data_IF_836088052314
#
_entry.id   IF_836088052314
#
_cell.length_a   1.000
_cell.length_b   1.000
_cell.length_c   1.000
_cell.angle_alpha   90.00
_cell.angle_beta   90.00
_cell.angle_gamma   90.00
#
_symmetry.space_group_name_H-M   'P 1'
#
loop_
_entity.id
_entity.type
_entity.pdbx_description
1 polymer ?
#
# COMPACT_ATOMS: atom_id res chain seq x y z
N UNK A 1 -11.57 -6.13 -40.51
CA UNK A 1 -12.17 -4.77 -40.27
C UNK A 1 -13.40 -4.59 -39.53
N UNK A 2 -14.69 -4.69 -40.20
CA UNK A 2 -15.86 -4.32 -39.92
C UNK A 2 -16.43 -5.52 -38.86
N UNK A 3 -15.99 -7.10 -39.39
CA UNK A 3 -16.35 -8.02 -38.44
C UNK A 3 -15.67 -7.47 -36.86
N UNK A 4 -14.45 -7.46 -36.82
CA UNK A 4 -13.58 -7.01 -35.68
C UNK A 4 -14.04 -6.32 -34.85
N UNK A 5 -14.21 -5.04 -35.31
CA UNK A 5 -14.85 -3.97 -34.79
C UNK A 5 -16.60 -3.65 -33.99
N UNK A 6 -17.27 -4.60 -34.62
CA UNK A 6 -18.57 -5.46 -34.13
C UNK A 6 -18.25 -6.73 -32.78
N UNK A 7 -17.26 -7.25 -32.95
CA UNK A 7 -16.99 -8.25 -32.03
C UNK A 7 -16.01 -7.66 -30.45
N UNK A 8 -15.47 -6.05 -30.91
CA UNK A 8 -14.65 -5.60 -30.15
C UNK A 8 -15.90 -4.13 -29.43
N UNK A 9 -16.76 -4.46 -29.94
CA UNK A 9 -18.16 -3.65 -29.23
C UNK A 9 -18.74 -4.35 -28.32
N UNK A 10 -19.19 -5.42 -28.65
CA UNK A 10 -19.83 -6.82 -28.30
C UNK A 10 -18.94 -6.88 -27.39
N UNK A 11 -17.71 -7.42 -26.53
CA UNK A 11 -17.01 -7.53 -25.98
C UNK A 11 -16.81 -6.63 -24.88
N UNK A 12 -17.05 -5.32 -24.99
CA UNK A 12 -16.85 -3.69 -24.83
C UNK A 12 -18.44 -3.86 -23.93
N UNK A 13 -19.79 -3.85 -24.36
CA UNK A 13 -21.09 -4.37 -23.97
C UNK A 13 -20.95 -5.28 -22.87
N UNK A 14 -20.76 -5.91 -23.62
CA UNK A 14 -20.63 -8.06 -22.37
C UNK A 14 -20.03 -6.67 -21.00
N UNK A 15 -19.08 -6.43 -20.91
CA UNK A 15 -18.30 -6.31 -19.99
C UNK A 15 -18.56 -4.96 -19.55
N UNK A 16 -19.57 -4.03 -20.14
CA UNK A 16 -20.30 -3.12 -19.62
C UNK A 16 -21.34 -3.65 -18.99
N UNK A 17 -22.07 -4.29 -19.51
CA UNK A 17 -23.03 -5.09 -18.59
C UNK A 17 -22.85 -6.04 -17.26
N UNK A 18 -21.65 -6.54 -17.63
CA UNK A 18 -20.97 -7.63 -16.04
C UNK A 18 -21.06 -6.44 -14.95
N UNK A 19 -19.85 -5.22 -15.48
CA UNK A 19 -19.42 -4.22 -14.31
C UNK A 19 -20.87 -4.04 -13.55
N UNK A 20 -22.18 -3.46 -14.63
CA UNK A 20 -23.64 -2.97 -13.80
C UNK A 20 -24.48 -3.84 -13.23
N UNK A 21 -24.45 -5.17 -13.55
CA UNK A 21 -24.76 -5.87 -12.68
C UNK A 21 -24.03 -6.10 -11.42
N UNK A 22 -22.31 -6.67 -11.62
CA UNK A 22 -21.42 -6.59 -10.15
C UNK A 22 -21.49 -5.33 -9.24
N UNK A 23 -21.67 -4.29 -9.99
CA UNK A 23 -21.88 -2.84 -9.34
C UNK A 23 -23.52 -2.60 -8.58
N UNK A 24 -24.35 -3.60 -8.95
CA UNK A 24 -25.68 -3.92 -8.35
C UNK A 24 -25.69 -4.80 -7.61
N UNK A 25 -24.83 -6.11 -7.49
CA UNK A 25 -24.74 -6.91 -6.35
C UNK A 25 -24.31 -6.26 -5.38
N UNK A 26 -22.91 -5.83 -5.04
CA UNK A 26 -22.49 -4.98 -4.41
C UNK A 26 -23.32 -4.00 -3.42
N UNK A 27 -24.13 -2.73 -4.03
CA UNK A 27 -25.07 -2.42 -4.03
C UNK A 27 -26.13 -3.23 -2.96
N UNK A 28 -26.68 -4.28 -3.44
CA UNK A 28 -27.71 -5.13 -2.81
C UNK A 28 -27.11 -5.74 -1.53
N UNK A 29 -25.93 -6.28 -1.80
CA UNK A 29 -24.77 -6.76 -0.92
C UNK A 29 -24.34 -5.67 0.05
N UNK A 30 -24.02 -4.48 0.29
CA UNK A 30 -24.01 -3.14 1.02
C UNK A 30 -25.20 -2.93 1.68
N UNK A 31 -26.46 -2.82 1.04
CA UNK A 31 -27.95 -2.50 1.56
C UNK A 31 -28.48 -3.24 2.93
N UNK A 32 -28.10 -4.66 2.84
CA UNK A 32 -28.40 -5.50 4.12
C UNK A 32 -27.65 -5.74 5.30
N UNK A 33 -26.55 -4.54 5.08
CA UNK A 33 -25.44 -4.65 6.52
C UNK A 33 -25.66 -3.20 7.58
N UNK A 34 -26.93 -3.45 7.83
CA UNK A 34 -26.86 -2.69 9.21
C UNK A 34 -26.24 -2.66 10.90
N UNK A 35 -25.48 -1.87 11.11
CA UNK A 35 -24.70 -1.76 11.92
C UNK A 35 -22.95 -2.06 11.72
N UNK A 36 -22.16 -0.73 12.29
CA UNK A 36 -20.61 -0.79 11.60
C UNK A 36 -20.16 -1.42 10.78
N UNK A 37 -20.35 -1.85 9.56
CA UNK A 37 -20.08 -2.13 8.46
C UNK A 37 -18.92 -2.87 8.01
N UNK A 38 -17.59 -2.40 8.99
CA UNK A 38 -16.64 -3.34 8.98
C UNK A 38 -16.04 -4.11 9.70
N UNK A 39 -16.52 -4.17 10.91
CA UNK A 39 -16.77 -5.31 11.64
C UNK A 39 -17.39 -6.63 11.12
N UNK A 40 -17.79 -6.49 10.24
CA UNK A 40 -18.12 -7.42 9.36
C UNK A 40 -16.93 -8.42 8.20
N UNK A 41 -15.50 -7.80 8.03
CA UNK A 41 -14.49 -8.77 8.04
C UNK A 41 -13.61 -8.90 8.83
N UNK A 42 -13.75 -8.50 9.87
CA UNK A 42 -13.33 -9.36 11.23
C UNK A 42 -13.52 -7.80 12.62
N UNK A 43 -13.46 -8.28 13.82
CA UNK A 43 -13.47 -7.75 15.01
C UNK A 43 -11.83 -6.95 14.98
N UNK A 44 -11.37 -7.06 14.37
CA UNK A 44 -9.66 -6.31 14.46
C UNK A 44 -9.46 -5.59 13.49
N UNK A 45 -10.85 -5.51 12.15
CA UNK A 45 -10.60 -4.67 11.46
C UNK A 45 -9.93 -3.16 11.44
N UNK A 46 -10.22 -2.58 12.19
CA UNK A 46 -9.94 -1.44 12.48
C UNK A 46 -8.18 -0.87 13.32
N UNK A 47 -7.83 -2.07 13.28
CA UNK A 47 -6.41 -2.25 14.13
C UNK A 47 -5.22 -2.58 13.26
N UNK A 48 -4.41 -1.53 13.44
CA UNK A 48 -3.24 -1.50 13.09
C UNK A 48 -2.52 -2.68 12.50
N UNK A 49 -2.16 -3.68 13.74
CA UNK A 49 -1.82 -4.80 13.42
C UNK A 49 -2.78 -5.57 12.64
N UNK A 50 -3.78 -5.55 12.20
CA UNK A 50 -4.48 -6.40 11.24
C UNK A 50 -3.88 -6.42 10.28
N UNK A 51 -3.84 -7.78 9.26
CA UNK A 51 -3.21 -7.58 7.87
C UNK A 51 -4.65 -7.76 7.20
N UNK A 52 -4.60 -6.54 6.19
CA UNK A 52 -6.34 -6.37 5.49
C UNK A 52 -5.91 -7.51 4.61
N UNK A 53 -4.61 -8.24 4.13
CA UNK A 53 -4.63 -9.10 2.81
C UNK A 53 -5.39 -10.54 3.27
N UNK A 54 -6.21 -10.34 4.73
CA UNK A 54 -6.38 -11.77 4.75
C UNK A 54 -8.20 -11.87 4.67
N UNK A 55 -9.12 -10.59 4.04
CA UNK A 55 -10.20 -10.87 4.23
C UNK A 55 -10.69 -11.39 2.78
N UNK A 56 -9.77 -11.99 1.86
CA UNK A 56 -10.54 -12.89 0.43
C UNK A 56 -9.74 -12.04 -0.81
N UNK A 57 -10.18 -11.91 -1.56
CA UNK A 57 -9.79 -11.33 -3.24
C UNK A 57 -10.50 -9.91 -3.57
N UNK A 58 -10.30 -10.03 -4.50
CA UNK A 58 -10.59 -8.90 -5.49
C UNK A 58 -12.20 -8.31 -5.07
N UNK A 59 -12.96 -9.05 -5.03
CA UNK A 59 -14.52 -8.55 -4.65
C UNK A 59 -14.88 -7.75 -3.06
N UNK A 60 -13.94 -8.75 -1.97
CA UNK A 60 -14.07 -8.50 -0.36
C UNK A 60 -13.31 -7.06 -0.41
N UNK A 61 -11.97 -6.86 -1.28
CA UNK A 61 -11.57 -5.76 -1.76
C UNK A 61 -12.42 -4.42 -1.30
N UNK A 62 -13.01 -4.54 -2.84
CA UNK A 62 -14.16 -3.75 -3.49
C UNK A 62 -14.97 -3.21 -2.46
N UNK A 63 -15.75 -4.49 -1.80
CA UNK A 63 -16.53 -4.27 -0.37
C UNK A 63 -16.27 -3.44 0.28
N UNK A 64 -15.08 -3.85 1.16
CA UNK A 64 -14.65 -3.02 2.26
C UNK A 64 -14.11 -1.84 1.79
N UNK A 65 -13.39 -1.37 0.79
CA UNK A 65 -13.31 -0.13 0.00
C UNK A 65 -14.54 0.74 0.32
N UNK A 66 -15.65 0.59 -0.38
CA UNK A 66 -17.16 0.76 -0.05
C UNK A 66 -17.30 1.18 1.52
N UNK A 67 -16.90 0.24 1.82
CA UNK A 67 -17.25 0.60 3.62
C UNK A 67 -16.04 1.77 4.22
N UNK A 68 -14.75 1.59 3.75
CA UNK A 68 -14.48 2.66 4.18
C UNK A 68 -14.52 4.09 3.86
N UNK A 69 -14.94 4.42 2.36
CA UNK A 69 -15.84 5.79 2.06
C UNK A 69 -16.85 5.93 2.87
N UNK A 70 -18.01 5.20 3.47
CA UNK A 70 -19.10 5.17 3.71
C UNK A 70 -18.63 5.31 5.50
N UNK A 71 -18.01 5.01 5.95
CA UNK A 71 -17.52 4.89 7.84
C UNK A 71 -16.91 6.08 7.65
N UNK A 72 -16.17 6.64 6.84
CA UNK A 72 -15.43 8.03 6.94
C UNK A 72 -16.81 9.41 6.77
N UNK A 73 -17.47 8.64 6.37
CA UNK A 73 -18.67 9.70 5.88
C UNK A 73 -18.60 10.56 4.88
N UNK A 74 -17.85 10.57 3.86
CA UNK A 74 -17.54 10.83 2.30
C UNK A 74 -18.81 10.63 1.30
N UNK A 75 -19.56 9.85 1.45
CA UNK A 75 -20.58 9.35 0.85
C UNK A 75 -21.68 10.39 0.82
N UNK A 76 -22.15 10.45 2.60
CA UNK A 76 -22.85 11.54 2.54
C UNK A 76 -22.81 12.90 2.28
N UNK A 77 -20.95 13.38 2.92
CA UNK A 77 -20.81 14.51 3.51
C UNK A 77 -20.72 14.90 1.63
N UNK A 78 -20.37 14.11 0.42
CA UNK A 78 -19.74 14.73 -0.85
C UNK A 78 -21.33 14.54 -1.55
N UNK A 79 -22.53 13.80 -0.97
CA UNK A 79 -23.67 13.27 -1.75
C UNK A 79 -22.88 12.25 -2.94
N UNK A 80 -22.12 11.88 -2.45
CA UNK A 80 -21.01 10.58 -3.31
C UNK A 80 -22.34 9.69 -3.86
N UNK A 81 -22.40 9.66 -5.22
CA UNK A 81 -23.22 8.65 -6.21
C UNK A 81 -22.95 7.27 -5.84
N UNK A 82 -23.55 6.05 -4.83
CA UNK A 82 -22.64 5.22 -4.34
C UNK A 82 -22.63 4.16 -5.56
N UNK A 83 -23.31 4.07 -6.99
CA UNK A 83 -23.17 3.37 -8.03
C UNK A 83 -21.78 3.89 -8.66
N UNK A 84 -21.57 4.92 -8.67
CA UNK A 84 -20.66 5.37 -9.29
C UNK A 84 -19.55 5.44 -8.30
N UNK A 85 -18.98 4.91 -6.77
CA UNK A 85 -18.45 4.93 -6.50
C UNK A 85 -17.86 3.33 -6.76
N UNK A 86 -18.89 2.49 -6.65
CA UNK A 86 -18.63 0.82 -7.24
C UNK A 86 -18.61 0.76 -8.64
N UNK A 87 -18.52 1.48 -9.70
CA UNK A 87 -17.74 1.43 -10.72
C UNK A 87 -16.47 2.12 -10.55
N UNK A 88 -15.83 2.94 -9.72
CA UNK A 88 -14.85 3.30 -9.73
C UNK A 88 -14.04 2.38 -8.88
N UNK A 89 -14.08 2.06 -7.93
CA UNK A 89 -14.08 0.93 -7.45
C UNK A 89 -13.26 -0.12 -8.41
N UNK A 90 -14.06 -0.54 -8.78
CA UNK A 90 -14.05 -2.01 -9.74
C UNK A 90 -13.07 -1.57 -10.54
N UNK A 91 -13.13 0.02 -11.44
CA UNK A 91 -12.44 0.44 -12.75
C UNK A 91 -10.75 0.63 -12.04
N UNK A 92 -10.88 1.25 -10.93
CA UNK A 92 -9.43 1.06 -10.20
C UNK A 92 -8.50 -0.45 -10.22
N UNK A 93 -9.71 -1.46 -9.16
CA UNK A 93 -9.10 -2.43 -9.42
C UNK A 93 -8.53 -3.28 -10.41
N UNK A 94 -9.56 -2.79 -11.47
CA UNK A 94 -9.30 -3.66 -13.07
C UNK A 94 -7.64 -2.73 -13.71
N UNK A 95 -7.58 -2.12 -13.39
CA UNK A 95 -6.07 -0.81 -13.51
C UNK A 95 -4.98 -1.78 -12.91
N UNK A 96 -4.89 -2.45 -11.92
CA UNK A 96 -3.61 -2.67 -11.83
C UNK A 96 -3.59 -3.96 -12.12
N UNK A 97 -2.28 -4.58 -12.10
CA UNK A 97 -1.92 -5.26 -13.51
C UNK A 97 -1.91 -6.58 -12.10
N UNK A 98 -1.28 -8.10 -12.64
CA UNK A 98 -1.07 -9.24 -12.04
C UNK A 98 0.78 -9.63 -12.10
N UNK A 99 0.81 -8.69 -11.06
CA UNK A 99 2.63 -8.26 -10.75
C UNK A 99 2.96 -8.95 -9.15
N UNK A 100 3.43 -9.48 -8.62
CA UNK A 100 4.08 -10.15 -7.24
C UNK A 100 3.41 -9.36 -6.19
N UNK A 101 3.76 -7.71 -6.33
CA UNK A 101 3.69 -7.02 -5.14
C UNK A 101 2.74 -5.82 -5.48
N UNK A 102 2.95 -5.28 -6.32
CA UNK A 102 2.63 -4.06 -6.84
C UNK A 102 1.36 -4.20 -7.69
N UNK A 103 0.33 -4.84 -6.88
CA UNK A 103 -1.03 -5.12 -6.99
C UNK A 103 -2.34 -4.64 -6.60
N UNK A 104 -3.42 -5.10 -7.07
CA UNK A 104 -4.44 -4.20 -6.44
C UNK A 104 -4.89 -5.31 -4.62
N UNK A 105 -4.02 -6.20 -4.65
CA UNK A 105 -4.12 -6.38 -2.81
C UNK A 105 -3.05 -5.25 -2.64
N UNK A 106 -2.07 -4.93 -2.79
CA UNK A 106 -1.40 -4.39 -2.09
C UNK A 106 -1.59 -2.41 -2.05
N UNK A 107 -2.27 -2.29 -3.08
CA UNK A 107 -3.58 -0.95 -3.09
C UNK A 107 -4.62 -0.85 -1.86
N UNK A 108 -5.30 -1.73 -1.97
CA UNK A 108 -5.95 -2.11 -0.98
C UNK A 108 -5.34 -1.97 0.43
N UNK A 109 -4.37 -2.88 0.84
CA UNK A 109 -3.44 -2.83 2.24
C UNK A 109 -3.10 -1.13 2.37
N UNK A 110 -2.57 -0.46 1.59
CA UNK A 110 -2.19 0.78 1.51
C UNK A 110 -3.67 1.55 1.96
N UNK A 111 -4.63 1.63 1.00
CA UNK A 111 -5.82 2.07 1.59
C UNK A 111 -6.85 1.99 2.76
N UNK A 112 -6.22 0.40 3.26
CA UNK A 112 -6.95 -0.12 4.61
C UNK A 112 -6.07 1.15 5.73
N UNK A 113 -4.78 0.96 5.72
CA UNK A 113 -3.52 1.52 6.94
C UNK A 113 -4.11 3.01 7.33
N UNK A 114 -4.28 3.68 5.41
CA UNK A 114 -4.50 4.93 5.23
C UNK A 114 -5.97 5.38 6.10
N UNK A 115 -6.91 4.39 5.69
CA UNK A 115 -8.54 4.24 6.38
C UNK A 115 -8.36 4.41 7.97
N UNK A 116 -7.59 3.26 8.62
CA UNK A 116 -7.57 3.38 10.24
C UNK A 116 -6.75 4.67 10.20
N UNK A 117 -5.23 5.29 9.80
CA UNK A 117 -4.93 6.52 10.11
C UNK A 117 -5.69 7.65 10.12
N UNK A 118 -7.03 7.96 9.02
CA UNK A 118 -7.88 8.74 9.21
C UNK A 118 -8.41 9.05 10.02
N UNK A 119 -8.95 7.92 10.91
CA UNK A 119 -9.62 7.73 11.96
C UNK A 119 -9.19 8.71 13.56
N UNK A 120 -7.67 8.49 13.66
CA UNK A 120 -7.18 9.09 14.87
C UNK A 120 -7.48 10.18 15.13
N UNK A 121 -7.35 10.57 16.20
CA UNK A 121 -7.58 12.47 16.63
C UNK A 121 -6.58 13.33 16.18
N UNK A 122 -5.00 12.25 15.91
CA UNK A 122 -4.13 13.42 15.27
C UNK A 122 -4.50 13.28 13.95
N UNK A 123 -4.77 12.81 12.95
CA UNK A 123 -5.25 12.85 11.44
C UNK A 123 -6.24 13.99 11.69
N UNK A 124 -7.38 13.30 12.90
CA UNK A 124 -8.95 14.61 12.40
C UNK A 124 -8.42 15.85 12.70
N UNK A 125 -7.71 15.99 13.46
CA UNK A 125 -7.37 17.61 13.85
C UNK A 125 -6.48 17.86 13.31
N UNK A 126 -5.30 17.25 12.37
CA UNK A 126 -4.64 17.79 11.42
C UNK A 126 -5.01 18.02 10.51
N UNK A 127 -5.47 17.68 9.40
CA UNK A 127 -6.12 17.48 8.31
C UNK A 127 -7.56 18.01 7.88
N UNK A 128 -7.73 18.49 6.96
CA UNK A 128 -9.22 19.08 6.52
C UNK A 128 -9.78 18.05 5.59
N UNK A 129 -11.27 18.16 5.42
CA UNK A 129 -12.18 16.93 5.07
C UNK A 129 -11.42 16.58 3.52
N UNK A 130 -11.23 17.82 2.73
CA UNK A 130 -10.60 17.20 1.57
C UNK A 130 -9.16 16.69 1.30
N UNK A 131 -8.10 16.63 2.04
CA UNK A 131 -7.31 16.28 1.99
C UNK A 131 -7.19 14.92 2.42
N UNK A 132 -8.06 14.68 3.44
CA UNK A 132 -8.73 12.84 4.08
C UNK A 132 -9.48 12.44 2.61
N UNK A 133 -9.80 12.88 2.02
CA UNK A 133 -10.82 12.22 0.54
C UNK A 133 -9.28 11.89 -0.12
N UNK A 134 -8.85 12.67 -0.60
CA UNK A 134 -8.02 13.10 -1.31
C UNK A 134 -6.90 11.67 -1.04
N UNK A 135 -6.22 11.64 0.04
CA UNK A 135 -5.42 10.49 0.91
C UNK A 135 -5.80 8.98 0.39
N UNK A 136 -7.02 8.70 0.57
CA UNK A 136 -8.21 7.66 0.55
C UNK A 136 -8.01 7.20 -1.04
N UNK A 137 -8.11 7.99 -2.27
CA UNK A 137 -8.66 7.91 -3.50
C UNK A 137 -7.34 7.51 -3.39
N UNK A 138 -6.03 8.21 -3.52
CA UNK A 138 -4.30 8.40 -3.90
C UNK A 138 -3.86 7.07 -3.09
N UNK A 139 -4.32 6.81 -1.83
CA UNK A 139 -4.22 4.90 -1.69
C UNK A 139 -4.83 3.83 -2.46
N UNK A 140 -5.62 4.09 -3.00
CA UNK A 140 -6.47 2.89 -3.70
C UNK A 140 -5.47 3.29 -5.38
N UNK A 141 -5.31 4.38 -5.93
CA UNK A 141 -5.14 4.39 -7.27
C UNK A 141 -3.59 4.64 -7.75
N UNK A 142 -2.31 5.19 -6.26
CA UNK A 142 -1.20 4.83 -6.78
C UNK A 142 -0.26 4.79 -7.29
N UNK A 143 -0.21 3.34 -7.10
CA UNK A 143 0.18 2.18 -8.20
C UNK A 143 -0.36 1.33 -9.34
N UNK A 144 -1.82 2.28 -9.55
CA UNK A 144 -2.35 1.55 -11.10
C UNK A 144 -1.85 1.59 -12.16
N UNK A 145 -2.01 0.63 -12.59
CA UNK A 145 -1.11 0.10 -14.20
C UNK A 145 0.24 0.12 -14.07
N UNK A 146 0.88 -0.22 -12.49
CA UNK A 146 1.83 -0.68 -12.42
C UNK A 146 2.61 -1.97 -12.94
N UNK A 147 3.79 -2.37 -13.49
CA UNK A 147 4.46 -2.93 -15.03
C UNK A 147 5.23 -4.22 -13.81
N UNK A 148 5.59 -4.19 -12.66
CA UNK A 148 6.57 -5.42 -11.86
C UNK A 148 8.12 -4.48 -11.88
N UNK A 149 8.40 -3.20 -12.94
CA UNK A 149 9.66 -2.27 -12.89
C UNK A 149 9.59 -1.13 -12.43
N UNK A 150 10.68 -0.80 -12.07
CA UNK A 150 11.23 0.71 -11.45
C UNK A 150 11.15 1.65 -12.92
N UNK A 151 11.31 3.15 -11.82
CA UNK A 151 11.32 4.27 -12.61
C UNK A 151 12.91 4.42 -13.47
N UNK A 152 13.87 3.66 -12.50
CA UNK A 152 15.27 3.51 -13.55
C UNK A 152 15.33 2.47 -14.71
N UNK A 153 14.41 1.08 -14.49
CA UNK A 153 14.22 0.54 -15.60
C UNK A 153 13.47 1.48 -16.88
N UNK A 154 12.45 1.73 -16.34
CA UNK A 154 11.34 2.77 -17.80
C UNK A 154 12.68 3.98 -18.15
N UNK A 155 13.62 4.52 -17.91
CA UNK A 155 14.21 5.49 -18.26
C UNK A 155 15.42 4.51 -19.45
N UNK A 156 15.90 3.43 -18.54
CA UNK A 156 17.03 2.92 -19.04
C UNK A 156 16.46 1.85 -20.33
N UNK A 157 15.20 1.60 -20.21
CA UNK A 157 14.58 0.68 -21.33
C UNK A 157 14.28 1.53 -22.75
N UNK A 158 14.22 3.01 -22.12
CA UNK A 158 13.32 3.92 -23.04
C UNK A 158 12.26 3.42 -22.83
N UNK A 159 11.53 3.19 -22.20
CA UNK A 159 9.93 2.90 -22.49
C UNK A 159 8.96 3.77 -23.29
N UNK A 160 8.20 3.81 -23.49
CA UNK A 160 6.60 4.91 -23.68
C UNK A 160 6.62 6.12 -22.77
N UNK A 161 6.46 5.16 -21.15
CA UNK A 161 5.80 6.18 -19.93
C UNK A 161 7.68 6.65 -20.01
N UNK A 162 8.93 6.39 -19.79
CA UNK A 162 9.96 7.66 -19.83
C UNK A 162 9.94 8.53 -21.39
N UNK A 163 9.40 7.97 -22.26
CA UNK A 163 9.71 9.02 -23.21
C UNK A 163 8.10 10.17 -22.90
N UNK A 164 7.06 9.66 -22.17
CA UNK A 164 6.18 11.06 -21.61
C UNK A 164 6.82 11.93 -20.65
N UNK A 165 7.04 10.88 -19.80
CA UNK A 165 7.19 11.64 -18.04
C UNK A 165 9.07 11.86 -17.74
N UNK A 166 10.01 11.36 -18.72
CA UNK A 166 11.25 11.80 -18.25
C UNK A 166 11.90 12.79 -17.67
N UNK A 167 11.23 14.18 -18.59
CA UNK A 167 11.63 15.60 -17.87
C UNK A 167 11.58 16.08 -16.55
N UNK A 168 10.61 15.36 -16.25
CA UNK A 168 9.63 15.66 -14.61
C UNK A 168 10.56 14.60 -13.67
N UNK A 169 11.47 13.25 -13.94
CA UNK A 169 11.24 12.49 -12.61
C UNK A 169 9.75 11.74 -12.43
N UNK A 170 9.93 10.77 -11.48
CA UNK A 170 8.74 10.14 -11.13
C UNK A 170 7.99 9.56 -12.19
N UNK A 171 8.74 8.86 -12.99
CA UNK A 171 7.76 8.65 -14.77
C UNK A 171 6.53 7.44 -14.19
N UNK A 172 6.47 6.42 -13.66
CA UNK A 172 5.38 5.65 -13.11
C UNK A 172 4.63 6.88 -11.89
N UNK A 173 4.96 7.34 -10.88
CA UNK A 173 3.91 8.34 -10.27
C UNK A 173 3.07 8.67 -10.59
N UNK A 174 3.42 9.42 -12.01
CA UNK A 174 2.84 10.38 -12.74
C UNK A 174 1.77 9.68 -13.74
N UNK A 175 2.26 8.33 -14.08
CA UNK A 175 1.67 7.48 -15.17
C UNK A 175 0.63 7.17 -13.87
N UNK A 176 0.75 6.76 -13.02
CA UNK A 176 -0.48 6.38 -11.90
C UNK A 176 -1.36 7.87 -11.77
N UNK A 177 -0.99 8.90 -11.20
CA UNK A 177 -1.94 9.88 -11.43
C UNK A 177 -2.35 10.25 -12.92
N UNK A 178 -2.12 9.84 -14.01
CA UNK A 178 -2.49 10.07 -15.13
C UNK A 178 -3.81 9.00 -15.22
N UNK A 179 -3.12 8.13 -14.99
CA UNK A 179 -4.52 7.14 -15.10
C UNK A 179 -5.54 6.90 -14.24
N UNK A 180 -5.36 7.82 -12.70
CA UNK A 180 -6.40 8.09 -12.14
C UNK A 180 -7.47 9.04 -12.33
N UNK A 181 -6.65 10.17 -12.74
CA UNK A 181 -7.58 10.97 -13.41
C UNK A 181 -8.41 10.70 -14.75
N UNK A 182 -7.52 9.80 -15.93
CA UNK A 182 -8.81 9.17 -16.70
C UNK A 182 -9.44 8.95 -16.13
N UNK A 183 -9.86 7.73 -15.25
CA UNK A 183 -10.73 6.92 -14.04
C UNK A 183 -11.77 8.00 -13.92
N UNK A 184 -11.60 9.35 -13.24
CA UNK A 184 -12.41 10.41 -12.60
C UNK A 184 -12.64 11.04 -13.45
N UNK A 185 -12.83 10.67 -14.90
CA UNK A 185 -13.19 11.73 -16.12
C UNK A 185 -14.51 10.86 -16.88
N UNK A 186 -14.34 9.43 -16.20
CA UNK A 186 -15.16 8.66 -16.99
C UNK A 186 -17.09 8.55 -16.21
N UNK A 187 -18.02 9.20 -16.72
CA UNK A 187 -19.30 9.82 -16.18
C UNK A 187 -19.92 8.89 -15.28
N UNK A 188 -19.42 7.46 -15.37
CA UNK A 188 -19.68 6.36 -14.65
C UNK A 188 -18.73 5.95 -13.41
N UNK A 189 -17.85 6.67 -13.26
CA UNK A 189 -16.89 6.34 -12.25
C UNK A 189 -16.40 7.65 -11.79
N UNK A 190 -17.05 8.92 -12.35
CA UNK A 190 -16.43 10.24 -11.31
C UNK A 190 -17.39 10.04 -9.96
N UNK A 191 -16.75 9.50 -8.86
CA UNK A 191 -17.17 9.92 -7.20
C UNK A 191 -16.97 11.70 -7.28
N UNK A 192 -16.32 12.24 -7.62
CA UNK A 192 -16.22 13.53 -7.29
C UNK A 192 -17.12 14.50 -8.13
N UNK A 193 -18.27 14.02 -8.71
CA UNK A 193 -18.75 15.37 -9.78
C UNK A 193 -20.02 16.09 -9.02
N UNK A 194 -20.13 15.87 -7.70
CA UNK A 194 -21.07 17.02 -6.98
C UNK A 194 -20.24 17.90 -6.11
N UNK A 195 -18.96 17.56 -6.07
CA UNK A 195 -18.28 18.52 -5.38
C UNK A 195 -18.09 19.95 -6.41
N UNK A 196 -17.79 20.93 -5.90
CA UNK A 196 -17.90 22.45 -6.50
C UNK A 196 -16.60 22.55 -7.20
N UNK A 197 -15.98 22.79 -7.69
CA UNK A 197 -15.00 23.24 -9.11
C UNK A 197 -13.61 23.47 -8.60
N UNK A 198 -13.81 24.45 -7.37
CA UNK A 198 -12.55 24.50 -6.41
C UNK A 198 -12.49 23.41 -5.67
N UNK A 199 -13.23 22.66 -4.99
CA UNK A 199 -13.12 21.11 -4.25
C UNK A 199 -12.69 20.13 -4.97
N UNK A 200 -13.01 20.66 -6.38
CA UNK A 200 -12.54 19.19 -6.91
C UNK A 200 -11.21 19.39 -7.34
N UNK A 201 -11.10 20.70 -7.89
CA UNK A 201 -9.27 21.16 -8.02
C UNK A 201 -8.40 20.96 -6.91
N UNK A 202 -9.02 21.19 -5.74
CA UNK A 202 -8.21 21.06 -4.55
C UNK A 202 -8.04 19.11 -4.07
N UNK A 203 -8.79 18.62 -4.41
CA UNK A 203 -8.99 17.38 -4.35
C UNK A 203 -7.72 16.56 -5.21
N UNK A 204 -7.65 16.78 -6.70
CA UNK A 204 -7.46 16.39 -7.73
C UNK A 204 -5.37 16.82 -7.70
N UNK A 205 -5.65 18.11 -6.99
CA UNK A 205 -4.01 18.65 -6.37
C UNK A 205 -3.41 17.52 -5.57
N UNK A 206 -4.03 17.87 -4.47
CA UNK A 206 -3.72 16.47 -3.42
C UNK A 206 -3.30 14.72 -3.97
N UNK A 207 -4.13 14.43 -4.64
CA UNK A 207 -4.31 13.47 -5.57
C UNK A 207 -2.73 13.35 -5.78
N UNK A 208 -2.67 14.12 -6.77
CA UNK A 208 -1.47 14.19 -7.51
C UNK A 208 0.05 14.71 -6.10
N UNK A 209 -0.28 15.31 -5.41
CA UNK A 209 0.76 15.34 -4.81
C UNK A 209 1.25 14.82 -3.68
N UNK A 210 0.50 13.59 -3.25
CA UNK A 210 0.54 12.45 -2.63
C UNK A 210 0.99 11.11 -3.46
N UNK A 211 0.52 11.11 -5.08
CA UNK A 211 0.64 10.11 -5.62
C UNK A 211 2.11 10.16 -5.88
N UNK A 212 2.51 11.34 -6.38
CA UNK A 212 4.33 11.89 -6.59
C UNK A 212 4.98 11.46 -5.22
N UNK A 213 4.13 11.43 -4.36
CA UNK A 213 5.17 11.26 -2.89
C UNK A 213 5.57 10.05 -2.40
N UNK A 214 4.53 9.11 -2.98
CA UNK A 214 5.27 7.55 -3.50
C UNK A 214 6.74 7.03 -3.80
N UNK A 215 6.74 8.13 -4.46
CA UNK A 215 8.51 7.58 -5.20
C UNK A 215 9.48 7.65 -3.98
N UNK A 216 10.29 6.74 -3.43
CA UNK A 216 11.08 7.37 -2.61
C UNK A 216 12.37 7.74 -2.45
N UNK A 217 12.58 8.48 -4.02
CA UNK A 217 13.54 9.58 -4.14
C UNK A 217 12.74 10.74 -3.79
N UNK A 218 11.82 11.15 -3.76
CA UNK A 218 11.07 12.38 -3.89
C UNK A 218 11.00 12.22 -2.38
N UNK A 219 10.79 11.18 -1.26
CA UNK A 219 10.50 11.03 0.08
C UNK A 219 11.67 11.60 0.91
N UNK A 220 12.72 10.81 0.35
CA UNK A 220 13.89 10.80 0.72
C UNK A 220 14.66 12.62 0.55
N UNK A 221 14.11 13.04 -0.32
CA UNK A 221 14.21 14.66 -0.63
C UNK A 221 13.49 15.65 0.37
N UNK A 222 12.70 15.01 1.00
CA UNK A 222 11.71 15.37 2.10
C UNK A 222 12.09 14.84 3.32
N UNK A 223 12.69 14.42 4.11
CA UNK A 223 12.59 13.78 5.02
C UNK A 223 13.23 14.72 6.28
N UNK A 224 14.23 15.48 5.81
CA UNK A 224 14.59 16.75 6.96
C UNK A 224 13.49 17.56 6.62
N UNK A 225 12.38 18.15 6.20
CA UNK A 225 11.34 18.81 6.61
C UNK A 225 10.40 18.09 7.27
N UNK A 226 9.93 16.99 6.85
CA UNK A 226 9.21 16.20 8.10
C UNK A 226 9.55 15.63 8.57
N UNK A 227 10.59 15.57 9.34
CA UNK A 227 11.54 15.74 10.35
C UNK A 227 11.60 17.27 11.31
N UNK A 228 12.14 18.06 10.37
CA UNK A 228 11.94 19.58 11.03
C UNK A 228 10.36 20.05 11.79
N UNK A 229 9.10 19.55 10.89
CA UNK A 229 7.79 20.11 11.48
C UNK A 229 7.53 18.72 12.73
N UNK A 230 7.82 17.07 12.61
CA UNK A 230 8.03 16.64 13.78
C UNK A 230 8.03 17.06 14.81
N UNK A 231 10.19 17.35 14.79
CA UNK A 231 10.90 17.67 16.05
C UNK A 231 10.01 18.92 16.72
N UNK A 232 9.89 19.92 15.81
CA UNK A 232 9.22 21.65 16.29
C UNK A 232 7.52 21.39 16.52
N UNK A 233 7.02 20.24 16.24
CA UNK A 233 5.57 20.51 16.26
C UNK A 233 4.51 20.68 14.92
N UNK A 234 3.53 19.80 14.64
CA UNK A 234 2.70 20.35 13.63
C UNK A 234 1.94 21.46 14.14
N UNK A 235 1.74 22.26 12.77
CA UNK A 235 1.22 23.71 12.86
C UNK A 235 0.15 23.46 11.76
N UNK A 236 -1.37 23.56 12.69
CA UNK A 236 -2.49 23.33 11.87
C UNK A 236 -2.75 24.19 10.59
N UNK A 237 -2.14 25.78 10.96
CA UNK A 237 -2.27 26.66 10.03
C UNK A 237 -0.76 26.64 9.04
N UNK A 238 -0.52 26.06 8.72
CA UNK A 238 1.04 26.28 7.87
C UNK A 238 0.34 24.94 6.74
N UNK A 239 -0.03 25.45 5.54
CA UNK A 239 -0.52 25.02 4.50
C UNK A 239 0.82 23.71 3.86
N UNK A 240 1.97 24.91 4.34
CA UNK A 240 3.44 23.53 3.92
C UNK A 240 3.57 21.98 5.22
N UNK A 241 3.03 22.42 6.10
CA UNK A 241 2.73 21.08 7.29
C UNK A 241 1.73 20.40 7.11
N UNK A 242 0.66 20.82 6.60
CA UNK A 242 -0.22 20.26 5.64
C UNK A 242 0.40 18.71 4.52
N UNK A 243 0.93 19.63 3.90
CA UNK A 243 1.74 18.45 2.48
C UNK A 243 2.62 18.14 3.34
N UNK A 244 3.53 18.25 4.50
CA UNK A 244 4.33 17.13 4.57
C UNK A 244 3.93 16.18 5.50
N UNK A 245 2.89 16.75 6.03
CA UNK A 245 2.00 15.35 7.09
C UNK A 245 0.90 14.55 6.14
N UNK A 246 0.22 14.82 4.81
CA UNK A 246 0.02 13.81 3.88
C UNK A 246 1.28 13.21 3.18
N UNK A 247 2.08 13.64 2.82
CA UNK A 247 3.25 12.83 2.16
C UNK A 247 3.67 11.90 3.18
N UNK A 248 3.44 12.02 4.50
CA UNK A 248 4.48 11.14 5.26
C UNK A 248 3.17 10.18 5.44
N UNK A 249 2.26 10.56 6.14
CA UNK A 249 0.97 9.50 5.93
C UNK A 249 0.93 8.39 4.65
N UNK A 250 1.20 8.91 3.40
CA UNK A 250 0.92 8.23 2.18
C UNK A 250 2.09 6.92 2.36
N UNK A 251 3.22 7.71 2.48
CA UNK A 251 4.75 7.33 2.64
C UNK A 251 4.84 6.00 3.55
N UNK A 252 4.13 6.79 4.97
CA UNK A 252 3.54 5.23 6.12
C UNK A 252 2.77 4.02 5.67
N UNK A 253 1.52 4.59 4.61
CA UNK A 253 0.97 3.45 4.55
C UNK A 253 1.12 2.88 3.10
N UNK A 254 1.76 3.37 2.45
CA UNK A 254 2.27 2.06 1.60
C UNK A 254 3.39 1.14 1.94
N UNK A 255 4.34 1.76 2.84
CA UNK A 255 5.00 1.01 3.69
C UNK A 255 4.27 0.05 5.14
N UNK A 256 3.39 0.40 4.76
CA UNK A 256 2.79 -0.40 6.12
C UNK A 256 2.46 -2.26 6.00
N UNK A 257 2.66 -2.93 5.06
CA UNK A 257 3.20 -3.83 5.20
C UNK A 257 4.09 -4.52 6.39
N UNK A 258 5.20 -3.62 6.43
CA UNK A 258 6.89 -3.80 6.82
C UNK A 258 6.04 -3.67 8.61
N UNK A 259 4.90 -2.89 8.92
CA UNK A 259 4.13 -2.88 10.20
C UNK A 259 3.56 -4.37 10.71
N UNK A 260 3.40 -5.07 9.62
CA UNK A 260 2.79 -6.60 10.32
C UNK A 260 3.41 -7.33 11.42
N UNK A 261 3.27 -8.48 11.62
CA UNK A 261 3.74 -9.49 12.17
C UNK A 261 4.94 -9.99 11.17
N UNK A 262 6.02 -10.64 11.53
CA UNK A 262 7.39 -11.49 10.99
C UNK A 262 6.96 -12.14 10.14
N UNK A 263 5.74 -12.96 10.31
CA UNK A 263 5.13 -13.59 8.95
C UNK A 263 4.69 -13.35 7.68
N UNK A 264 4.12 -12.06 8.03
CA UNK A 264 3.68 -11.01 6.73
C UNK A 264 4.58 -10.44 5.99
N UNK A 265 5.73 -9.59 7.07
CA UNK A 265 7.26 -9.43 6.14
C UNK A 265 7.87 -9.99 5.59
N UNK A 266 8.05 -11.46 5.78
CA UNK A 266 8.81 -12.01 5.34
C UNK A 266 8.31 -12.60 4.04
N UNK A 267 6.78 -13.19 4.28
CA UNK A 267 5.73 -13.35 2.64
C UNK A 267 5.82 -11.98 1.71
N UNK A 268 5.65 -10.67 2.10
CA UNK A 268 5.81 -9.39 1.53
C UNK A 268 7.36 -9.38 0.71
N UNK A 269 7.94 -9.61 1.43
CA UNK A 269 9.86 -9.77 1.33
C UNK A 269 9.69 -10.41 -0.24
N UNK A 270 9.20 -11.60 0.06
CA UNK A 270 9.13 -12.74 -1.42
C UNK A 270 8.58 -12.44 -2.39
N UNK A 271 7.14 -11.59 -1.97
CA UNK A 271 6.58 -11.47 -3.50
C UNK A 271 7.52 -9.96 -4.11
N UNK A 272 7.94 -9.09 -3.35
CA UNK A 272 8.68 -7.51 -3.60
C UNK A 272 9.95 -8.67 -4.27
N UNK A 273 10.34 -9.17 -3.84
CA UNK A 273 12.07 -9.73 -4.27
C UNK A 273 11.82 -10.67 -6.11
N UNK A 274 10.36 -11.65 -5.59
CA UNK A 274 10.41 -12.16 -7.09
C UNK A 274 9.99 -11.08 -8.10
N UNK A 275 9.40 -9.79 -7.91
CA UNK A 275 9.16 -8.66 -8.96
C UNK A 275 10.77 -8.48 -9.14
N UNK A 276 11.10 -7.61 -8.20
CA UNK A 276 13.04 -7.35 -8.76
C UNK A 276 13.53 -8.23 -9.15
N UNK A 277 13.14 -9.68 -9.12
CA UNK A 277 13.90 -10.44 -9.65
C UNK A 277 13.61 -10.94 -11.41
N UNK A 278 12.72 -10.45 -11.50
CA UNK A 278 11.60 -10.28 -12.49
C UNK A 278 12.12 -9.37 -13.54
N UNK A 279 12.58 -8.26 -12.84
CA UNK A 279 13.10 -7.00 -13.74
C UNK A 279 14.62 -6.74 -13.91
N UNK A 280 15.24 -7.80 -13.25
CA UNK A 280 17.01 -8.10 -13.03
C UNK A 280 17.05 -9.17 -14.40
N UNK A 281 15.78 -10.14 -14.67
CA UNK A 281 16.43 -11.11 -15.35
C UNK A 281 15.94 -10.52 -16.81
N UNK A 282 15.18 -9.33 -17.04
CA UNK A 282 14.78 -8.76 -18.05
C UNK A 282 15.68 -7.50 -18.18
N UNK A 283 16.63 -7.08 -17.49
CA UNK A 283 18.08 -6.57 -17.98
C UNK A 283 18.80 -7.22 -18.35
N UNK A 284 19.03 -8.19 -17.71
CA UNK A 284 20.31 -8.96 -18.04
C UNK A 284 20.03 -9.45 -19.39
N UNK A 285 18.63 -9.59 -20.05
CA UNK A 285 17.98 -9.81 -21.58
C UNK A 285 18.64 -9.09 -22.07
N UNK A 286 18.55 -8.07 -21.74
CA UNK A 286 19.24 -6.45 -23.02
C UNK A 286 20.26 -6.09 -22.61
N UNK A 287 21.03 -7.36 -21.98
CA UNK A 287 22.74 -7.08 -21.65
C UNK A 287 23.17 -6.20 -20.69
N UNK A 288 22.21 -5.61 -19.80
CA UNK A 288 22.50 -4.71 -18.81
C UNK A 288 22.88 -5.59 -17.53
N UNK A 289 23.99 -5.07 -16.54
CA UNK A 289 24.11 -5.70 -15.32
C UNK A 289 22.84 -5.17 -14.35
N UNK A 290 22.15 -5.89 -13.51
CA UNK A 290 21.05 -5.82 -13.02
C UNK A 290 21.95 -5.11 -11.38
N UNK A 291 21.21 -4.63 -11.17
CA UNK A 291 21.56 -3.99 -9.06
C UNK A 291 21.47 -4.97 -8.39
N UNK A 292 22.51 -5.32 -7.01
CA UNK A 292 22.24 -6.61 -6.77
C UNK A 292 20.64 -6.65 -5.69
N UNK A 293 20.63 -6.32 -5.61
CA UNK A 293 19.14 -6.28 -5.13
C UNK A 293 17.77 -6.56 -6.02
N UNK A 294 18.34 -6.61 -7.51
CA UNK A 294 17.44 -7.39 -8.84
C UNK A 294 17.95 -8.70 -8.98
N UNK A 295 19.29 -8.63 -8.57
CA UNK A 295 19.77 -10.08 -9.56
C UNK A 295 19.69 -11.30 -8.30
N UNK A 296 18.92 -12.39 -8.81
CA UNK A 296 18.47 -13.14 -8.18
C UNK A 296 19.72 -14.10 -7.77
N UNK A 297 20.73 -13.77 -8.35
CA UNK A 297 21.80 -15.20 -7.91
C UNK A 297 23.09 -14.29 -7.33
N UNK A 298 22.54 -12.70 -6.50
CA UNK A 298 23.64 -12.40 -6.09
C UNK A 298 22.88 -11.73 -4.95
N UNK A 299 21.59 -11.19 -4.41
CA UNK A 299 20.88 -10.76 -3.82
C UNK A 299 20.96 -11.84 -2.74
N UNK A 300 21.50 -10.55 -1.24
CA UNK A 300 21.49 -11.08 -0.08
C UNK A 300 20.49 -10.54 0.82
N UNK A 301 19.01 -11.25 0.36
CA UNK A 301 17.85 -11.05 0.79
C UNK A 301 17.62 -10.47 2.36
N UNK A 302 17.97 -10.67 3.20
CA UNK A 302 18.15 -10.49 4.85
C UNK A 302 19.14 -9.38 5.11
N UNK A 303 20.17 -8.96 4.57
CA UNK A 303 21.03 -7.45 4.48
C UNK A 303 20.44 -6.73 3.53
N UNK A 304 19.76 -6.86 2.72
CA UNK A 304 19.10 -5.86 1.70
C UNK A 304 17.80 -4.86 2.43
N UNK A 305 16.91 -6.23 3.36
CA UNK A 305 15.71 -5.72 4.21
C UNK A 305 16.33 -4.96 5.05
N UNK A 306 17.51 -5.51 6.15
CA UNK A 306 18.21 -4.75 7.03
C UNK A 306 18.48 -2.97 6.63
N UNK A 307 19.19 -3.07 5.76
CA UNK A 307 19.78 -1.46 5.14
C UNK A 307 18.13 -1.09 5.04
N UNK A 308 17.13 -1.45 3.49
CA UNK A 308 16.09 -0.76 3.47
C UNK A 308 15.21 -0.34 4.52
N UNK A 309 15.24 -0.85 5.65
CA UNK A 309 14.12 -1.08 6.85
C UNK A 309 15.29 -0.05 7.86
N UNK A 310 16.20 -0.05 8.22
CA UNK A 310 17.15 1.10 8.56
C UNK A 310 17.28 2.33 7.95
N UNK A 311 17.06 2.74 6.50
CA UNK A 311 17.33 4.15 6.00
C UNK A 311 15.97 4.17 5.60
N UNK A 312 14.61 3.67 5.38
CA UNK A 312 13.75 4.59 4.92
C UNK A 312 12.09 3.90 5.90
N UNK A 313 12.08 2.56 6.36
CA UNK A 313 11.23 2.06 6.78
C UNK A 313 10.79 2.79 8.34
N UNK A 314 11.75 2.16 9.03
CA UNK A 314 11.91 2.55 10.54
C UNK A 314 11.91 4.35 10.40
N UNK A 315 12.89 5.40 10.01
CA UNK A 315 12.88 6.59 10.05
C UNK A 315 11.04 6.97 9.39
N UNK A 316 10.47 6.72 9.31
CA UNK A 316 9.32 6.95 8.50
C UNK A 316 8.22 6.63 9.59
N UNK A 317 8.57 4.87 10.25
CA UNK A 317 6.96 5.09 11.18
C UNK A 317 7.65 5.65 12.56
N UNK A 318 9.02 5.85 12.97
CA UNK A 318 9.26 6.96 14.09
C UNK A 318 8.80 8.26 14.21
N UNK A 319 8.70 8.95 12.49
CA UNK A 319 8.27 9.98 12.57
C UNK A 319 6.46 9.94 13.02
N UNK A 320 5.80 8.69 12.61
CA UNK A 320 4.85 8.85 12.54
C UNK A 320 4.10 8.38 13.76
N UNK A 321 4.89 7.70 14.44
CA UNK A 321 4.32 7.34 16.11
C UNK A 321 4.55 8.84 16.97
N UNK A 322 5.63 9.75 16.36
CA UNK A 322 5.72 10.97 16.97
C UNK A 322 4.23 11.52 17.29
N UNK A 323 3.99 12.19 15.61
CA UNK A 323 3.09 12.91 15.29
C UNK A 323 1.33 12.12 15.65
N UNK A 324 1.34 10.83 15.28
CA UNK A 324 0.13 9.95 15.43
C UNK A 324 0.20 9.19 16.20
N UNK A 325 0.49 9.68 17.54
CA UNK A 325 0.68 8.72 18.77
C UNK A 325 -0.30 7.08 19.03
N UNK A 326 -1.12 7.41 18.21
CA UNK A 326 -2.40 6.20 18.24
C UNK A 326 -1.79 5.11 17.29
N UNK A 327 -0.93 5.54 16.41
CA UNK A 327 0.18 4.57 15.46
C UNK A 327 1.02 3.98 16.09
N UNK A 328 1.60 4.15 17.60
CA UNK A 328 2.89 3.86 18.13
C UNK A 328 2.95 2.13 18.15
N UNK A 329 2.25 1.54 18.15
CA UNK A 329 2.24 -0.14 18.07
C UNK A 329 2.79 -0.39 15.90
N UNK A 330 2.88 0.52 15.58
CA UNK A 330 3.27 0.41 14.18
C UNK A 330 4.70 0.45 14.22
N UNK A 331 5.66 1.56 15.00
CA UNK A 331 6.54 1.57 15.19
C UNK A 331 7.40 0.50 15.70
N UNK A 332 6.97 0.09 16.99
CA UNK A 332 6.86 -1.00 17.46
C UNK A 332 7.24 -2.54 16.50
N UNK A 333 6.30 -2.60 15.94
CA UNK A 333 5.72 -3.89 15.50
C UNK A 333 7.36 -3.71 14.06
N UNK A 334 7.58 -2.60 13.37
CA UNK A 334 8.24 -2.58 12.67
C UNK A 334 9.44 -2.69 13.12
N UNK A 335 10.17 -2.35 14.45
CA UNK A 335 11.40 -2.64 15.24
C UNK A 335 11.91 -3.90 15.39
N UNK A 336 10.39 -4.57 15.93
CA UNK A 336 10.10 -6.30 16.48
C UNK A 336 10.87 -6.89 14.99
N UNK A 337 9.84 -6.59 14.17
CA UNK A 337 10.12 -6.93 12.42
C UNK A 337 11.96 -6.86 12.25
N UNK A 338 12.26 -5.88 12.11
CA UNK A 338 13.67 -5.76 12.00
C UNK A 338 15.09 -6.57 12.95
N UNK A 339 14.84 -6.75 13.89
CA UNK A 339 15.27 -7.54 15.22
C UNK A 339 15.28 -8.86 14.68
N UNK A 340 13.78 -9.39 14.37
CA UNK A 340 13.64 -10.73 13.48
C UNK A 340 14.49 -11.08 12.33
N UNK A 341 14.61 -10.35 11.54
CA UNK A 341 15.16 -10.03 10.11
C UNK A 341 16.20 -10.22 10.27
N UNK A 342 17.88 -9.68 11.59
CA UNK A 342 18.48 -9.69 11.55
C UNK A 342 19.06 -11.18 12.38
N UNK A 343 18.16 -11.46 13.52
CA UNK A 343 18.13 -13.03 13.92
C UNK A 343 17.95 -14.07 12.85
N UNK A 344 17.72 -13.80 11.52
CA UNK A 344 17.47 -14.65 10.31
C UNK A 344 18.67 -14.22 9.39
N UNK A 345 18.99 -13.24 9.07
CA UNK A 345 20.78 -13.52 8.63
C UNK A 345 22.08 -14.01 9.15
N UNK A 346 21.33 -14.30 10.91
CA UNK A 346 22.62 -14.89 11.88
C UNK A 346 22.16 -16.10 11.67
N UNK A 347 21.05 -16.55 11.89
CA UNK A 347 20.65 -18.14 11.54
C UNK A 347 21.40 -18.50 10.26
N UNK A 348 21.39 -18.16 9.12
CA UNK A 348 21.54 -18.08 8.07
C UNK A 348 23.15 -18.25 7.67
N UNK A 349 23.64 -17.60 8.39
CA UNK A 349 25.25 -17.36 8.50
C UNK A 349 25.34 -18.98 9.27
N UNK A 350 25.47 -18.83 10.77
CA UNK A 350 25.71 -20.17 11.50
C UNK A 350 25.25 -21.61 10.44
N UNK A 351 24.94 -21.66 9.72
CA UNK A 351 24.19 -22.56 8.95
C UNK A 351 24.73 -22.81 7.49
N UNK A 352 25.77 -21.88 7.35
CA UNK A 352 26.39 -22.06 6.18
C UNK A 352 26.09 -21.70 5.05
N UNK A 353 24.92 -20.75 5.34
CA UNK A 353 23.67 -20.99 3.80
C UNK A 353 23.98 -19.59 3.35
N UNK A 354 24.35 -18.81 2.93
CA UNK A 354 25.01 -17.50 1.67
C UNK A 354 24.91 -17.46 0.72
N UNK A 355 25.07 -17.11 -0.47
CA UNK A 355 23.39 -16.82 -0.96
C UNK A 355 23.02 -17.84 -2.26
N UNK A 356 22.51 -19.16 -1.73
CA UNK A 356 22.02 -20.01 -3.11
C UNK A 356 20.74 -20.62 -3.37
N UNK A 357 19.85 -20.12 -2.17
CA UNK A 357 18.77 -21.00 -1.85
C UNK A 357 17.63 -20.24 -2.23
N UNK A 358 17.52 -19.42 -2.86
CA UNK A 358 16.55 -18.56 -3.73
C UNK A 358 16.23 -17.77 -2.97
N UNK A 359 14.38 -17.79 -2.79
CA UNK A 359 13.33 -17.08 -1.57
C UNK A 359 12.84 -18.44 -0.86
N UNK A 360 12.92 -19.74 -1.22
CA UNK A 360 12.01 -20.58 -0.67
C UNK A 360 12.15 -21.01 1.32
N UNK A 361 13.81 -20.30 1.61
CA UNK A 361 13.70 -20.67 2.70
C UNK A 361 12.63 -19.34 3.77
N UNK A 362 12.16 -18.23 2.87
CA UNK A 362 11.53 -17.40 4.02
C UNK A 362 10.43 -18.03 3.84
N UNK A 363 9.73 -19.18 3.32
CA UNK A 363 8.19 -19.83 3.70
C UNK A 363 9.04 -20.83 4.83
N UNK A 364 9.99 -21.39 4.94
CA UNK A 364 10.29 -22.26 6.10
C UNK A 364 9.49 -21.97 7.37
N UNK A 365 8.85 -22.67 8.24
CA UNK A 365 8.04 -22.41 9.28
C UNK A 365 9.11 -22.66 10.28
N UNK A 366 9.64 -23.95 10.31
CA UNK A 366 10.91 -24.12 11.32
C UNK A 366 11.76 -22.97 11.69
N UNK A 367 12.53 -22.76 10.83
CA UNK A 367 13.24 -20.96 10.76
C UNK A 367 12.25 -19.96 11.11
N UNK A 368 11.23 -20.05 10.73
CA UNK A 368 10.38 -18.53 11.63
C UNK A 368 10.05 -18.90 13.30
N UNK A 369 10.14 -20.45 13.13
CA UNK A 369 10.13 -20.59 14.45
C UNK A 369 11.15 -20.49 15.42
N UNK A 370 12.52 -20.47 14.89
CA UNK A 370 13.86 -20.33 15.55
C UNK A 370 14.04 -19.07 15.24
N UNK A 371 13.48 -18.11 14.46
CA UNK A 371 14.12 -16.78 14.93
C UNK A 371 13.15 -16.40 15.90
N UNK A 372 12.00 -16.56 15.87
CA UNK A 372 10.91 -15.70 17.18
C UNK A 372 11.88 -16.35 18.63
N UNK A 373 11.59 -17.56 18.63
CA UNK A 373 12.18 -18.25 20.00
C UNK A 373 14.05 -17.66 20.05
N UNK A 374 14.54 -17.00 19.42
CA UNK A 374 15.91 -16.14 19.75
C UNK A 374 15.61 -15.02 19.94
N UNK A 375 14.37 -14.23 19.91
CA UNK A 375 14.09 -12.93 20.05
C UNK A 375 13.10 -12.94 20.94
N UNK A 376 12.31 -13.98 21.02
CA UNK A 376 11.48 -14.20 22.60
C UNK A 376 12.43 -14.04 24.35
N UNK A 377 13.32 -14.06 24.11
CA UNK A 377 14.47 -13.55 25.44
C UNK A 377 14.18 -11.96 25.56
N UNK A 378 14.29 -11.39 24.49
CA UNK A 378 14.34 -10.13 24.69
C UNK A 378 13.29 -8.94 24.93
N UNK A 379 12.11 -10.03 24.86
CA UNK A 379 10.72 -9.12 25.09
C UNK A 379 10.29 -9.38 26.67
N UNK A 380 10.95 -8.94 27.79
CA UNK A 380 10.48 -8.82 29.23
C UNK A 380 9.89 -7.54 29.39
N UNK A 381 8.42 -7.62 28.80
CA UNK A 381 7.39 -6.45 28.88
C UNK A 381 6.46 -6.91 28.64
N UNK A 382 4.95 -6.06 28.75
CA UNK A 382 3.69 -6.41 28.58
C UNK A 382 3.09 -7.01 26.76
N UNK A 383 4.49 -6.90 26.22
CA UNK A 383 4.45 -7.64 24.67
C UNK A 383 4.20 -8.78 24.95
N UNK A 384 5.59 -10.04 25.06
CA UNK A 384 5.53 -10.71 25.80
C UNK A 384 4.54 -11.73 26.43
N UNK A 385 3.40 -10.78 26.49
CA UNK A 385 1.84 -11.47 27.05
C UNK A 385 1.16 -11.55 26.03
N UNK A 386 1.41 -10.49 24.94
CA UNK A 386 0.85 -10.42 23.47
C UNK A 386 0.96 -11.99 22.56
N UNK A 387 2.18 -11.92 22.89
CA UNK A 387 2.92 -13.25 21.69
C UNK A 387 2.71 -14.91 22.20
N UNK A 388 2.55 -14.40 24.09
CA UNK A 388 2.77 -15.54 24.32
C UNK A 388 0.58 -16.28 24.29
N UNK A 389 -0.20 -15.40 24.14
CA UNK A 389 -1.15 -15.14 23.84
C UNK A 389 -1.89 -15.79 22.61
N UNK A 390 -1.36 -15.42 21.79
CA UNK A 390 -1.54 -15.81 20.05
C UNK A 390 -1.02 -17.25 19.70
N UNK A 391 0.38 -17.36 20.57
CA UNK A 391 0.95 -18.71 20.20
C UNK A 391 0.27 -19.73 21.11
N UNK A 392 -0.69 -19.57 22.43
CA UNK A 392 -1.26 -20.39 23.01
C UNK A 392 -2.43 -20.74 22.12
N UNK A 393 -3.19 -19.77 21.23
CA UNK A 393 -4.28 -19.82 20.76
C UNK A 393 -3.81 -21.68 19.35
N UNK A 394 -2.52 -21.31 19.16
CA UNK A 394 -2.40 -22.22 17.79
C UNK A 394 -1.71 -23.94 18.60
N UNK A 395 -1.77 -23.85 19.91
CA UNK A 395 -1.64 -25.11 20.83
C UNK A 395 -3.23 -25.76 21.21
N UNK A 396 -4.30 -25.38 20.90
CA UNK A 396 -5.82 -25.69 21.47
C UNK A 396 -6.34 -25.99 19.82
N UNK A 397 -5.98 -26.02 18.69
CA UNK A 397 -6.35 -26.38 17.81
C UNK A 397 -5.63 -27.38 16.68
N UNK A 398 -5.01 -28.12 16.99
CA UNK A 398 -4.75 -28.98 16.69
C UNK A 398 -5.29 -30.27 17.49
#
# INVERSE_FOLDING_TARGET
>A
MALELQCLLYRKVQEAQRRSHMAAELLVQGSQLLVRCFLFWSPQFDRFSFSPRSIGDGDAYIAASMTMFEDLGFTARYSMNKRKLASFLLRVAKGYREVPYHNWSHAFSVAHFCWISLRTPAVLHGLDELERLALLIACLCHDIDHRGTTNAFQLQSKTPLAQLYSSEGSVLERHHYAQTVQILQMAECNILDQLTRTQYQTVLSHIRDVILATDIAVHLGKVGRIKAMVDQGYDPLSRDHHYLFMCLLMTSSDLSDQSKDFRNSKAIAENIYREFFSQGDLEKQMGASPMEMMDRDRAAVPKIQLDFMDTVALPVFEMVAKIVPEGRSTFEAITLNRQCWAALDEILVERGNRPVLGLDYLRDQELEQQVVERELPAVSGVFGRLLRIELVHVRVLV
#
